data_IF_412883830302
#
_entry.id   IF_412883830302
#
_cell.length_a   1.000
_cell.length_b   1.000
_cell.length_c   1.000
_cell.angle_alpha   90.00
_cell.angle_beta   90.00
_cell.angle_gamma   90.00
#
_symmetry.space_group_name_H-M   'P 1'
#
loop_
_entity.id
_entity.type
_entity.pdbx_description
1 polymer ?
#
# COMPACT_ATOMS: atom_id res chain seq x y z
N UNK A 1 22.87 -5.41 -25.64
CA UNK A 1 23.08 -3.85 -24.69
C UNK A 1 22.24 -4.48 -23.40
N UNK A 2 22.97 -4.75 -22.18
CA UNK A 2 22.57 -5.08 -21.22
C UNK A 2 21.63 -3.60 -20.59
N UNK A 3 20.49 -3.81 -20.42
CA UNK A 3 19.54 -3.07 -19.83
C UNK A 3 19.02 -2.54 -18.64
N UNK A 4 19.83 -2.21 -17.70
CA UNK A 4 19.83 -2.00 -15.98
C UNK A 4 18.33 -0.88 -15.76
N UNK A 5 17.85 -1.50 -14.90
CA UNK A 5 16.87 -0.56 -13.42
C UNK A 5 17.31 -0.89 -12.03
N UNK A 6 17.03 0.22 -11.47
CA UNK A 6 16.29 0.16 -10.06
C UNK A 6 14.82 -0.45 -9.66
N UNK A 7 14.50 -1.02 -9.13
CA UNK A 7 12.74 -0.96 -8.01
C UNK A 7 13.24 -0.80 -6.94
N UNK A 8 12.41 0.72 -6.59
CA UNK A 8 12.53 0.92 -4.85
C UNK A 8 10.89 -0.35 -4.21
N UNK A 9 10.74 -0.92 -3.33
CA UNK A 9 9.56 -1.39 -3.37
C UNK A 9 9.23 -0.84 -1.68
N UNK A 10 7.65 -1.12 -0.65
CA UNK A 10 7.55 -0.79 0.27
C UNK A 10 6.83 -2.21 0.75
N UNK A 11 7.04 -3.03 0.01
CA UNK A 11 6.27 -4.45 -0.22
C UNK A 11 7.34 -5.72 -0.64
N UNK A 12 6.61 -6.77 0.03
CA UNK A 12 7.45 -8.25 -1.01
C UNK A 12 7.47 -7.76 -2.57
N UNK A 13 8.62 -7.87 -3.42
CA UNK A 13 8.31 -7.95 -4.60
C UNK A 13 7.79 -8.68 -5.55
N UNK A 14 6.54 -7.89 -6.08
CA UNK A 14 5.80 -8.82 -7.39
C UNK A 14 5.77 -8.86 -8.90
N UNK A 15 6.18 -9.76 -9.33
CA UNK A 15 6.50 -9.85 -10.73
C UNK A 15 5.29 -8.82 -11.72
N UNK A 16 3.92 -9.16 -11.18
CA UNK A 16 3.26 -8.65 -12.26
C UNK A 16 3.50 -6.87 -12.24
N UNK A 17 3.79 -6.08 -10.78
CA UNK A 17 3.79 -4.95 -10.87
C UNK A 17 4.66 -4.14 -11.33
N UNK A 18 6.29 -5.24 -11.28
CA UNK A 18 7.30 -4.86 -11.79
C UNK A 18 7.12 -4.93 -13.74
N UNK A 19 6.49 -6.23 -14.05
CA UNK A 19 6.23 -6.01 -15.52
C UNK A 19 5.06 -4.87 -16.25
N UNK A 20 4.48 -4.37 -14.89
CA UNK A 20 3.54 -3.79 -15.55
C UNK A 20 4.44 -1.59 -15.76
N UNK A 21 5.17 -1.97 -14.30
CA UNK A 21 6.06 -0.28 -14.79
C UNK A 21 6.98 -0.54 -15.90
N UNK A 22 7.62 -1.76 -16.52
CA UNK A 22 8.67 -1.88 -17.43
C UNK A 22 7.65 -1.72 -18.40
N UNK A 23 6.66 -2.16 -18.83
CA UNK A 23 5.79 -2.05 -19.78
C UNK A 23 5.65 -0.56 -20.18
N UNK A 24 4.84 0.69 -19.14
CA UNK A 24 5.04 1.89 -19.47
C UNK A 24 6.26 2.32 -20.26
N UNK A 25 8.01 1.38 -20.04
CA UNK A 25 8.62 2.28 -20.61
C UNK A 25 9.26 1.69 -22.48
N UNK A 26 9.63 2.68 -23.32
CA UNK A 26 9.84 2.35 -24.57
C UNK A 26 10.78 1.62 -24.83
N UNK A 27 10.98 0.26 -25.52
CA UNK A 27 11.97 -0.30 -26.18
C UNK A 27 12.32 -1.57 -25.12
N UNK A 28 11.02 -1.66 -23.93
CA UNK A 28 11.72 -2.44 -22.71
C UNK A 28 10.82 -4.03 -22.74
N UNK A 29 10.96 -5.07 -23.49
CA UNK A 29 10.51 -6.28 -23.51
C UNK A 29 10.42 -6.99 -22.75
N UNK A 30 9.34 -7.65 -21.94
CA UNK A 30 9.11 -8.43 -20.50
C UNK A 30 8.65 -9.86 -21.14
N UNK A 31 9.89 -10.98 -21.36
CA UNK A 31 8.82 -12.15 -21.92
C UNK A 31 7.89 -12.89 -20.84
N UNK A 32 6.57 -12.92 -21.04
CA UNK A 32 5.25 -13.19 -20.43
C UNK A 32 5.71 -14.32 -19.68
N UNK A 33 7.16 -15.49 -19.65
CA UNK A 33 6.91 -16.27 -19.00
C UNK A 33 7.84 -16.13 -17.37
N UNK A 34 7.89 -14.83 -17.30
CA UNK A 34 8.68 -14.86 -15.96
C UNK A 34 7.57 -14.48 -14.88
N UNK A 35 8.26 -15.51 -13.57
CA UNK A 35 7.50 -15.77 -12.86
C UNK A 35 7.63 -14.73 -11.65
N UNK A 36 7.39 -14.77 -10.07
CA UNK A 36 7.76 -14.31 -9.45
C UNK A 36 9.27 -15.24 -8.70
N UNK A 37 9.11 -16.56 -9.18
CA UNK A 37 10.49 -17.47 -8.92
C UNK A 37 11.88 -16.80 -9.44
N UNK A 38 11.64 -15.58 -10.27
CA UNK A 38 13.11 -15.02 -11.18
C UNK A 38 13.49 -14.02 -10.20
N UNK A 39 12.79 -13.67 -9.10
CA UNK A 39 13.30 -12.58 -8.45
C UNK A 39 13.88 -12.98 -7.36
N UNK A 40 14.96 -13.19 -7.29
CA UNK A 40 15.91 -13.81 -6.00
C UNK A 40 16.53 -12.96 -5.37
N UNK A 41 16.37 -12.86 -4.33
CA UNK A 41 17.14 -12.36 -2.80
C UNK A 41 18.78 -12.28 -2.82
N UNK A 42 19.28 -11.59 -2.99
CA UNK A 42 20.82 -11.31 -2.44
C UNK A 42 21.23 -11.64 -1.26
N UNK A 43 21.29 -13.33 -1.19
CA UNK A 43 21.82 -13.62 0.35
C UNK A 43 23.38 -13.82 0.26
N UNK A 44 24.12 -13.00 1.22
CA UNK A 44 25.57 -13.16 1.32
C UNK A 44 25.45 -14.61 2.38
N UNK A 45 26.94 -14.81 2.65
CA UNK A 45 27.59 -15.69 3.63
C UNK A 45 28.54 -14.43 4.20
N UNK A 46 29.22 -14.32 5.90
CA UNK A 46 29.65 -14.21 5.91
C UNK A 46 31.30 -15.46 6.30
N UNK A 47 31.98 -14.76 6.88
CA UNK A 47 33.31 -15.82 7.29
C UNK A 47 33.14 -17.06 8.18
N UNK A 48 32.35 -17.07 8.79
CA UNK A 48 31.51 -18.03 9.35
C UNK A 48 30.30 -19.23 9.23
N UNK A 49 30.05 -18.74 7.51
CA UNK A 49 28.92 -19.16 7.26
C UNK A 49 27.32 -19.24 7.37
N UNK A 50 27.53 -18.27 8.52
CA UNK A 50 26.28 -17.48 8.54
C UNK A 50 25.40 -16.31 7.66
N UNK A 51 24.16 -16.55 7.27
CA UNK A 51 23.16 -16.25 6.41
C UNK A 51 23.02 -14.73 6.02
N UNK A 52 23.04 -13.94 5.30
CA UNK A 52 22.93 -12.07 5.35
C UNK A 52 21.81 -11.90 4.68
N UNK A 53 20.88 -11.42 4.44
CA UNK A 53 20.01 -10.13 3.34
C UNK A 53 19.72 -9.14 3.98
N UNK A 54 20.02 -8.06 2.87
CA UNK A 54 19.73 -6.48 3.42
C UNK A 54 18.53 -5.89 2.99
N UNK A 55 17.46 -6.41 2.46
CA UNK A 55 16.43 -6.52 1.70
C UNK A 55 16.60 -5.86 0.07
N UNK A 56 17.36 -6.58 -0.61
CA UNK A 56 17.96 -6.21 -1.78
C UNK A 56 17.09 -7.79 -2.85
N UNK A 57 16.72 -7.73 -3.92
CA UNK A 57 16.80 -8.90 -4.41
C UNK A 57 17.22 -8.39 -6.34
N UNK A 58 17.32 -9.19 -7.07
CA UNK A 58 17.83 -9.11 -8.47
C UNK A 58 16.77 -10.03 -9.20
N UNK A 59 16.05 -9.47 -10.37
CA UNK A 59 15.69 -10.06 -11.15
C UNK A 59 16.49 -10.09 -12.56
N UNK A 60 17.13 -11.11 -13.33
CA UNK A 60 17.77 -10.80 -14.69
C UNK A 60 17.05 -12.10 -15.50
N UNK A 61 16.74 -11.17 -16.61
CA UNK A 61 16.08 -12.44 -17.74
C UNK A 61 16.95 -11.35 -18.96
N UNK A 62 17.35 -12.67 -19.91
CA UNK A 62 18.03 -12.26 -21.20
C UNK A 62 19.33 -10.50 -21.27
N UNK A 63 18.81 -9.72 -21.51
CA UNK A 63 19.55 -8.50 -21.68
C UNK A 63 19.16 -7.38 -20.46
N UNK A 64 18.25 -7.80 -19.18
CA UNK A 64 17.32 -7.02 -18.61
C UNK A 64 18.26 -7.34 -17.43
N UNK A 65 18.56 -6.48 -16.59
CA UNK A 65 18.71 -6.73 -14.85
C UNK A 65 18.39 -5.77 -14.18
N UNK A 66 17.52 -6.78 -13.28
CA UNK A 66 16.57 -5.08 -12.45
C UNK A 66 17.27 -5.55 -10.38
N UNK A 67 17.66 -4.53 -10.31
CA UNK A 67 18.34 -4.70 -9.04
C UNK A 67 16.67 -4.17 -7.95
N UNK A 68 15.86 -4.90 -7.14
CA UNK A 68 14.98 -4.54 -6.44
C UNK A 68 15.45 -4.20 -4.90
N UNK A 69 15.17 -3.14 -4.38
CA UNK A 69 15.11 -2.70 -3.19
C UNK A 69 14.25 -2.42 -2.11
N UNK A 70 14.38 -3.02 -1.00
CA UNK A 70 13.42 -2.41 0.12
C UNK A 70 13.57 -0.63 0.70
N UNK A 71 12.18 -0.51 0.78
CA UNK A 71 12.38 1.37 1.27
C UNK A 71 11.20 0.98 1.95
N UNK A 72 11.29 2.66 3.02
CA UNK A 72 10.28 2.91 3.98
C UNK A 72 9.96 4.05 3.26
N UNK A 73 8.95 4.59 3.33
CA UNK A 73 7.89 5.96 3.00
C UNK A 73 7.77 6.61 4.46
N UNK A 74 8.44 7.42 3.98
CA UNK A 74 7.86 8.32 6.06
C UNK A 74 6.22 9.12 5.38
N UNK A 75 5.53 9.26 4.30
CA UNK A 75 4.50 9.59 4.00
C UNK A 75 3.87 9.63 3.45
N UNK A 76 2.53 8.85 3.46
CA UNK A 76 1.67 9.05 2.15
C UNK A 76 2.65 8.05 0.95
N UNK A 77 3.78 7.23 1.09
CA UNK A 77 4.66 6.69 -0.13
C UNK A 77 3.60 5.90 -0.84
N UNK A 78 4.11 5.94 -1.91
CA UNK A 78 3.93 5.06 -2.91
C UNK A 78 4.27 3.51 -3.00
N UNK A 79 3.92 2.51 -3.40
CA UNK A 79 4.37 1.02 -3.39
C UNK A 79 5.40 0.69 -4.24
N UNK A 80 5.38 1.48 -5.26
CA UNK A 80 6.65 1.17 -6.07
C UNK A 80 7.33 2.78 -6.51
N UNK A 81 8.50 2.37 -6.99
CA UNK A 81 9.11 3.33 -7.88
C UNK A 81 10.17 3.07 -8.95
N UNK A 82 10.22 2.89 -9.84
CA UNK A 82 11.17 2.44 -11.28
C UNK A 82 12.15 3.30 -11.53
N UNK A 83 13.40 2.86 -11.58
CA UNK A 83 14.76 3.88 -12.11
C UNK A 83 15.11 3.70 -13.30
N UNK A 84 15.88 4.46 -13.95
CA UNK A 84 16.51 3.75 -15.10
C UNK A 84 18.13 2.95 -14.66
N UNK A 85 18.53 3.67 -13.25
CA UNK A 85 19.83 3.26 -13.04
C UNK A 85 19.91 3.16 -11.46
N UNK A 86 21.10 2.65 -10.82
CA UNK A 86 21.15 2.20 -9.50
C UNK A 86 20.93 4.05 -9.13
N UNK A 87 19.98 3.84 -7.77
CA UNK A 87 19.55 5.23 -7.26
C UNK A 87 20.67 5.72 -6.24
N UNK A 88 21.37 6.56 -5.62
CA UNK A 88 21.43 6.90 -3.93
C UNK A 88 20.23 7.36 -3.11
N UNK A 89 19.97 6.10 -2.63
CA UNK A 89 18.77 6.67 -1.52
C UNK A 89 19.22 7.22 -0.61
N UNK A 90 20.44 7.75 -0.29
CA UNK A 90 20.75 8.37 0.61
C UNK A 90 19.72 10.08 0.30
N UNK A 91 19.88 10.65 -0.51
CA UNK A 91 19.62 11.45 -0.98
C UNK A 91 18.27 11.62 -1.41
N UNK A 92 17.63 10.70 -1.39
CA UNK A 92 15.66 10.55 -1.44
C UNK A 92 15.29 11.33 -2.91
N UNK A 93 16.09 11.21 -3.64
CA UNK A 93 15.60 12.22 -5.29
C UNK A 93 14.36 10.79 -5.89
N UNK A 94 13.32 11.56 -5.35
CA UNK A 94 12.27 10.17 -6.09
C UNK A 94 11.81 11.30 -7.74
N UNK A 95 12.03 12.27 -7.66
CA UNK A 95 11.76 12.98 -8.88
C UNK A 95 12.50 12.59 -10.73
N UNK A 96 13.45 12.06 -10.06
CA UNK A 96 14.58 10.83 -11.22
C UNK A 96 13.30 9.57 -11.45
N UNK A 97 12.14 9.27 -10.87
CA UNK A 97 11.73 8.05 -10.75
C UNK A 97 11.28 8.10 -12.33
N UNK A 98 11.21 7.10 -13.32
CA UNK A 98 10.78 6.96 -14.09
C UNK A 98 9.07 6.59 -14.46
N UNK A 99 8.97 5.91 -13.25
CA UNK A 99 7.11 4.93 -13.32
C UNK A 99 7.47 5.16 -11.37
N UNK A 100 6.39 5.49 -11.14
CA UNK A 100 5.40 5.98 -9.44
C UNK A 100 4.67 4.64 -9.95
N UNK A 101 4.21 3.64 -8.88
CA UNK A 101 2.95 2.94 -9.21
C UNK A 101 2.33 2.47 -7.32
N UNK A 102 1.36 2.61 -7.47
CA UNK A 102 0.51 2.45 -5.67
C UNK A 102 -0.44 0.96 -6.52
N UNK A 103 -0.62 -0.08 -5.82
CA UNK A 103 -0.91 -1.35 -6.00
C UNK A 103 -1.77 -1.46 -4.70
N UNK A 104 -3.27 -2.35 -5.19
CA UNK A 104 -4.15 -2.97 -3.71
C UNK A 104 -4.71 -3.86 -4.92
N UNK A 105 -5.24 -4.65 -3.38
CA UNK A 105 -5.95 -5.80 -4.18
C UNK A 105 -7.88 -5.75 -3.55
N UNK A 106 -7.90 -4.42 -4.10
CA UNK A 106 -9.47 -4.09 -3.51
C UNK A 106 -9.75 -3.63 -4.38
N UNK A 107 -10.72 -4.54 -4.60
CA UNK A 107 -12.03 -4.13 -5.80
C UNK A 107 -12.84 -3.02 -5.95
N UNK A 108 -13.74 -1.92 -6.58
CA UNK A 108 -15.13 -0.94 -6.50
C UNK A 108 -15.66 -1.78 -5.25
N UNK A 109 -16.10 -2.89 -5.24
CA UNK A 109 -16.89 -3.27 -4.48
C UNK A 109 -16.55 -3.65 -2.91
N UNK A 110 -15.56 -3.57 -2.96
CA UNK A 110 -14.79 -4.26 -1.46
C UNK A 110 -14.44 -3.07 -0.95
N UNK A 111 -14.18 -2.11 -1.89
CA UNK A 111 -13.46 -0.58 -1.05
C UNK A 111 -14.62 0.31 -0.40
N UNK A 112 -15.70 0.27 -0.97
CA UNK A 112 -16.67 1.26 -0.47
C UNK A 112 -16.34 2.19 -0.32
N UNK A 113 -16.02 3.12 -0.76
CA UNK A 113 -15.65 4.76 -0.93
C UNK A 113 -14.24 4.95 -0.27
N UNK A 114 -13.00 4.04 0.08
CA UNK A 114 -12.22 4.39 0.84
C UNK A 114 -11.16 4.18 0.07
N UNK A 115 -10.68 3.18 -0.60
CA UNK A 115 -9.30 2.89 -1.47
C UNK A 115 -9.00 3.60 -2.42
N UNK A 116 -10.07 4.06 -3.32
CA UNK A 116 -9.38 4.80 -4.46
C UNK A 116 -9.03 6.00 -3.82
N UNK A 117 -9.67 6.66 -2.54
CA UNK A 117 -9.71 8.24 -2.58
C UNK A 117 -8.46 8.20 -1.39
N UNK A 118 -7.81 6.97 -0.85
CA UNK A 118 -6.56 6.96 0.11
C UNK A 118 -5.40 6.78 -1.02
N UNK A 119 -5.75 6.18 -2.19
CA UNK A 119 -4.53 5.78 -3.30
C UNK A 119 -4.52 7.15 -3.98
N UNK A 120 -5.22 8.09 -4.33
CA UNK A 120 -5.00 9.33 -4.93
C UNK A 120 -4.21 10.03 -4.34
N UNK A 121 -4.27 10.08 -2.58
CA UNK A 121 -3.82 11.04 -1.62
C UNK A 121 -2.36 10.51 -2.03
N UNK A 122 -1.96 9.57 -2.54
CA UNK A 122 -0.37 9.13 -2.17
C UNK A 122 0.42 9.54 -3.81
N UNK A 123 -0.52 9.96 -4.74
CA UNK A 123 0.04 10.54 -6.05
C UNK A 123 0.04 12.18 -5.75
N UNK A 124 -0.93 12.67 -4.72
CA UNK A 124 -1.04 13.99 -4.67
C UNK A 124 0.10 14.31 -3.50
N UNK A 125 0.56 13.73 -2.82
CA UNK A 125 1.67 13.37 -1.36
C UNK A 125 3.01 13.63 -2.56
N UNK A 126 3.20 12.53 -3.59
CA UNK A 126 4.76 12.65 -4.10
C UNK A 126 4.10 13.86 -5.33
N UNK A 127 3.85 14.30 -5.87
CA UNK A 127 3.46 15.63 -7.09
C UNK A 127 4.01 16.90 -6.15
N UNK A 128 3.27 16.89 -4.50
CA UNK A 128 3.91 18.35 -4.05
C UNK A 128 5.23 18.13 -3.05
N UNK A 129 6.02 16.37 -2.83
CA UNK A 129 7.28 16.79 -2.59
C UNK A 129 8.35 16.95 -4.06
N UNK A 130 7.93 16.34 -4.97
CA UNK A 130 8.76 16.19 -6.07
C UNK A 130 8.40 16.99 -7.47
N UNK A 131 7.48 18.22 -7.36
CA UNK A 131 7.04 19.37 -8.45
C UNK A 131 7.60 18.84 -9.95
N UNK A 132 8.91 18.61 -9.86
CA UNK A 132 9.61 18.45 -11.12
C UNK A 132 9.22 16.97 -11.68
N UNK A 133 9.01 16.36 -11.00
CA UNK A 133 8.36 14.39 -11.19
C UNK A 133 8.06 14.78 -13.01
N UNK A 134 8.36 14.25 -14.16
CA UNK A 134 7.78 13.96 -15.69
C UNK A 134 7.49 12.38 -15.53
N UNK A 135 7.77 11.70 -14.38
CA UNK A 135 7.79 10.12 -15.04
C UNK A 135 6.07 10.02 -15.11
N UNK A 136 5.54 8.76 -14.81
CA UNK A 136 4.54 7.82 -15.27
C UNK A 136 4.08 8.05 -13.98
N UNK A 137 3.14 8.31 -13.58
CA UNK A 137 1.72 7.59 -12.18
C UNK A 137 1.22 6.45 -13.24
N UNK A 138 1.08 5.28 -12.03
CA UNK A 138 0.20 4.05 -12.06
C UNK A 138 -0.29 3.81 -11.26
N UNK A 139 -1.71 3.67 -11.23
CA UNK A 139 -2.37 3.13 -10.17
C UNK A 139 -3.27 1.16 -10.61
N UNK A 140 -2.25 0.43 -9.72
CA UNK A 140 -2.90 -0.97 -9.93
C UNK A 140 -3.80 -1.87 -9.19
N UNK A 141 -4.70 -2.23 -9.26
CA UNK A 141 -5.84 -2.99 -9.09
C UNK A 141 -5.00 -4.40 -9.01
N UNK A 142 -4.33 -5.19 -7.77
CA UNK A 142 -3.94 -6.69 -7.86
C UNK A 142 -5.09 -7.85 -7.97
N UNK A 143 -5.63 -8.43 -8.73
CA UNK A 143 -6.80 -9.88 -8.53
C UNK A 143 -8.02 -9.07 -8.78
N UNK A 144 -8.37 -7.94 -9.07
CA UNK A 144 -9.28 -7.48 -9.08
C UNK A 144 -10.90 -7.80 -9.94
N UNK A 145 -12.06 -8.12 -8.90
CA UNK A 145 -13.15 -8.24 -9.87
C UNK A 145 -14.10 -7.47 -9.82
N UNK A 146 -13.77 -7.16 -11.09
CA UNK A 146 -14.93 -5.56 -11.09
C UNK A 146 -16.61 -5.84 -11.58
N UNK A 147 -17.05 -5.19 -11.70
CA UNK A 147 -18.44 -5.12 -11.86
C UNK A 147 -18.74 -4.76 -13.41
N UNK A 148 -19.80 -4.87 -13.85
CA UNK A 148 -19.68 -4.66 -15.34
C UNK A 148 -19.82 -2.78 -15.24
N UNK A 149 -20.54 -2.10 -14.40
CA UNK A 149 -21.08 -0.81 -13.59
C UNK A 149 -20.15 -0.40 -12.69
N UNK A 150 -19.21 0.74 -12.46
CA UNK A 150 -18.65 1.59 -11.90
C UNK A 150 -19.70 2.07 -10.56
N UNK A 151 -19.93 1.99 -9.21
CA UNK A 151 -20.11 2.77 -8.21
C UNK A 151 -19.77 4.59 -8.26
N UNK A 152 -20.91 5.27 -8.25
CA UNK A 152 -20.95 6.66 -8.42
C UNK A 152 -19.86 7.32 -7.84
N UNK A 153 -19.07 6.21 -6.36
CA UNK A 153 -18.31 7.18 -5.72
C UNK A 153 -16.87 6.60 -6.72
N UNK A 154 -16.93 5.47 -6.97
CA UNK A 154 -15.85 4.95 -7.86
C UNK A 154 -15.55 6.14 -8.87
N UNK A 155 -16.36 5.93 -10.04
CA UNK A 155 -16.28 6.60 -10.94
C UNK A 155 -15.73 8.12 -10.64
N UNK A 156 -16.22 8.90 -9.59
CA UNK A 156 -15.82 10.11 -9.69
C UNK A 156 -14.39 10.48 -8.99
N UNK A 157 -13.63 8.89 -8.66
CA UNK A 157 -12.55 9.00 -7.72
C UNK A 157 -11.77 8.93 -9.20
N UNK A 158 -11.97 7.73 -9.97
CA UNK A 158 -11.41 7.40 -11.33
C UNK A 158 -11.07 8.68 -11.93
N UNK A 159 -12.56 9.55 -12.28
CA UNK A 159 -11.93 10.70 -13.12
C UNK A 159 -10.99 11.70 -12.82
N UNK A 160 -11.22 11.58 -11.66
CA UNK A 160 -9.89 12.53 -10.78
C UNK A 160 -9.08 11.98 -10.67
N UNK A 161 -8.47 10.50 -11.05
CA UNK A 161 -7.21 10.29 -11.49
C UNK A 161 -6.79 10.63 -12.66
N UNK A 162 -8.13 10.28 -13.73
CA UNK A 162 -7.65 10.65 -14.96
C UNK A 162 -7.04 12.17 -15.21
N UNK A 163 -7.94 13.34 -14.68
CA UNK A 163 -7.56 14.37 -14.21
C UNK A 163 -6.07 14.88 -14.01
N UNK A 164 -5.73 14.30 -13.47
CA UNK A 164 -4.47 14.09 -12.63
C UNK A 164 -3.10 13.14 -13.50
N UNK A 165 -3.77 12.81 -14.42
CA UNK A 165 -2.88 11.95 -15.51
C UNK A 165 -1.98 10.90 -14.42
N UNK A 166 -2.68 9.91 -13.83
CA UNK A 166 -2.93 8.91 -12.96
C UNK A 166 -3.62 7.59 -13.99
N UNK A 167 -2.30 6.75 -14.81
CA UNK A 167 -2.81 5.36 -15.63
C UNK A 167 -3.36 4.75 -14.48
N UNK A 168 -4.80 3.85 -15.23
CA UNK A 168 -5.46 3.16 -14.17
C UNK A 168 -5.12 1.66 -14.90
N UNK A 169 -4.82 0.41 -14.36
CA UNK A 169 -4.74 -0.93 -14.91
C UNK A 169 -5.26 -2.18 -13.72
N UNK A 170 -6.12 -3.26 -14.00
CA UNK A 170 -6.09 -3.68 -13.43
C UNK A 170 -5.85 -5.19 -13.37
N UNK A 171 -5.64 -6.28 -12.88
CA UNK A 171 -5.20 -7.48 -13.51
C UNK A 171 -6.56 -8.45 -13.33
N UNK A 172 -6.88 -9.62 -13.74
CA UNK A 172 -7.74 -10.16 -13.48
C UNK A 172 -7.51 -11.17 -14.70
N UNK A 173 -7.74 -12.64 -14.01
CA UNK A 173 -7.58 -13.93 -14.40
C UNK A 173 -6.06 -13.94 -15.52
N UNK A 174 -4.88 -12.94 -15.09
CA UNK A 174 -3.73 -12.87 -15.64
C UNK A 174 -3.90 -11.84 -16.93
N UNK A 175 -4.84 -11.51 -16.78
CA UNK A 175 -5.03 -9.98 -17.79
C UNK A 175 -5.13 -9.34 -17.55
N UNK A 176 -4.19 -8.35 -18.11
CA UNK A 176 -4.14 -6.68 -17.67
C UNK A 176 -5.01 -5.56 -18.80
N UNK A 177 -6.15 -5.49 -17.63
CA UNK A 177 -7.03 -4.83 -18.06
C UNK A 177 -6.74 -3.04 -18.07
N UNK A 178 -6.97 -2.15 -18.90
CA UNK A 178 -6.84 -0.60 -18.87
C UNK A 178 -8.37 -0.22 -17.96
N UNK A 179 -8.60 0.19 -16.99
CA UNK A 179 -9.86 0.65 -16.39
C UNK A 179 -10.30 2.02 -17.25
N UNK A 180 -9.57 2.90 -17.70
CA UNK A 180 -9.99 4.24 -18.17
C UNK A 180 -10.95 3.46 -19.45
N UNK A 181 -10.14 2.85 -20.30
CA UNK A 181 -10.73 2.27 -21.63
C UNK A 181 -11.87 1.33 -21.55
N UNK A 182 -12.04 0.23 -20.52
CA UNK A 182 -13.02 -0.53 -20.35
C UNK A 182 -14.16 0.09 -19.66
N UNK A 183 -14.32 1.61 -18.74
CA UNK A 183 -15.23 1.80 -18.42
C UNK A 183 -15.62 3.26 -18.92
N UNK A 184 -14.84 3.63 -20.34
CA UNK A 184 -15.06 5.09 -20.85
C UNK A 184 -14.63 6.25 -19.69
N UNK A 185 -13.80 6.25 -18.87
CA UNK A 185 -13.65 7.23 -17.98
C UNK A 185 -12.47 8.04 -19.05
N UNK A 186 -13.44 9.49 -18.54
CA UNK A 186 -12.40 11.16 -18.96
C UNK A 186 -12.60 11.56 -17.90
N UNK A 187 -11.45 12.22 -18.18
CA UNK A 187 -10.83 13.47 -17.25
C UNK A 187 -12.19 14.62 -16.84
N UNK A 188 -12.22 15.60 -15.69
CA UNK A 188 -12.93 16.49 -15.31
C UNK A 188 -12.30 17.81 -16.50
N UNK A 189 -13.25 18.44 -17.25
CA UNK A 189 -13.03 19.21 -18.24
C UNK A 189 -13.04 20.94 -17.32
N UNK A 190 -13.94 21.16 -16.47
CA UNK A 190 -14.31 22.19 -15.43
C UNK A 190 -14.70 22.42 -14.19
N UNK A 191 -14.32 23.09 -13.42
CA UNK A 191 -14.64 23.10 -11.55
C UNK A 191 -16.03 22.49 -11.57
N UNK A 192 -17.34 22.98 -12.11
CA UNK A 192 -18.35 22.80 -12.17
C UNK A 192 -19.32 21.28 -11.93
N UNK A 193 -18.25 20.94 -13.59
CA UNK A 193 -18.36 19.08 -13.37
C UNK A 193 -17.82 18.22 -12.15
N UNK A 194 -16.77 18.60 -11.63
CA UNK A 194 -16.23 18.06 -10.09
C UNK A 194 -17.04 18.18 -8.99
N UNK A 195 -17.79 19.99 -9.30
CA UNK A 195 -18.68 19.86 -7.96
C UNK A 195 -19.97 19.42 -8.22
N UNK A 196 -20.98 19.07 -9.26
CA UNK A 196 -21.92 18.39 -9.29
C UNK A 196 -21.61 17.21 -9.31
N UNK A 197 -20.41 16.25 -9.82
CA UNK A 197 -20.01 14.92 -10.07
C UNK A 197 -20.11 14.59 -8.44
N UNK A 198 -18.99 15.66 -7.82
CA UNK A 198 -19.11 15.25 -6.25
C UNK A 198 -20.18 15.15 -5.48
N UNK A 199 -21.05 16.52 -5.92
CA UNK A 199 -22.53 16.68 -4.42
C UNK A 199 -23.05 15.75 -5.00
N UNK A 200 -23.61 14.66 -6.16
CA UNK A 200 -24.08 13.79 -6.67
C UNK A 200 -24.25 12.61 -5.55
N UNK A 201 -22.80 12.33 -4.88
CA UNK A 201 -22.62 11.48 -4.40
C UNK A 201 -23.27 11.62 -2.99
N UNK A 202 -24.07 10.54 -2.59
CA UNK A 202 -25.45 10.28 -1.44
C UNK A 202 -24.62 10.44 -0.03
N UNK A 203 -25.09 11.29 0.88
CA UNK A 203 -24.23 11.42 1.84
C UNK A 203 -24.86 10.78 3.41
N UNK A 204 -23.84 9.03 3.67
CA UNK A 204 -23.97 8.52 4.47
C UNK A 204 -24.57 8.93 5.74
N UNK A 205 -25.39 8.51 6.61
CA UNK A 205 -25.58 9.06 7.84
C UNK A 205 -23.95 8.64 8.48
N UNK A 206 -23.99 9.08 9.19
CA UNK A 206 -22.50 9.15 10.35
C UNK A 206 -20.95 8.92 9.55
N UNK A 207 -21.00 9.35 8.47
CA UNK A 207 -19.64 9.29 7.13
C UNK A 207 -19.07 10.74 7.15
N UNK A 208 -18.01 10.64 6.70
CA UNK A 208 -17.62 11.91 6.05
C UNK A 208 -18.15 12.46 5.28
N UNK A 209 -18.38 13.50 5.44
CA UNK A 209 -18.85 14.43 3.80
C UNK A 209 -17.97 15.56 3.38
N UNK A 210 -18.24 15.63 2.16
CA UNK A 210 -17.83 16.87 1.28
C UNK A 210 -18.23 17.24 0.73
N UNK A 211 -18.67 18.72 0.37
CA UNK A 211 -19.83 19.07 0.15
C UNK A 211 -18.95 20.32 -0.70
N UNK A 212 -19.46 20.24 -1.84
CA UNK A 212 -18.73 21.90 -2.44
C UNK A 212 -19.53 22.88 -3.22
N UNK A 213 -19.26 23.81 -3.44
CA UNK A 213 -20.31 25.16 -3.70
C UNK A 213 -18.88 26.12 -4.51
N UNK A 214 -19.45 26.86 -5.53
CA UNK A 214 -18.38 27.93 -6.06
C UNK A 214 -19.22 29.17 -6.06
N UNK A 215 -18.85 30.16 -6.01
CA UNK A 215 -19.27 31.48 -5.82
C UNK A 215 -17.97 32.73 -6.33
N UNK A 216 -18.13 32.89 -7.40
CA UNK A 216 -16.93 33.28 -8.48
C UNK A 216 -16.00 32.79 -8.72
N UNK A 217 -14.58 33.21 -8.17
CA UNK A 217 -13.55 32.78 -7.90
C UNK A 217 -13.36 31.41 -6.76
N UNK A 218 -14.35 31.53 -5.70
CA UNK A 218 -14.10 31.82 -4.10
C UNK A 218 -15.26 29.96 -4.45
N UNK A 219 -14.26 28.73 -4.28
CA UNK A 219 -14.71 27.47 -3.92
C UNK A 219 -14.46 26.69 -2.44
N UNK A 220 -16.34 27.19 -2.00
CA UNK A 220 -16.47 26.77 -0.44
C UNK A 220 -16.56 25.29 -0.26
N UNK A 221 -16.16 24.66 0.58
CA UNK A 221 -15.99 23.38 0.72
C UNK A 221 -16.33 23.09 2.53
N UNK A 222 -17.42 22.32 2.33
CA UNK A 222 -17.84 21.98 3.75
C UNK A 222 -17.49 20.49 4.01
N UNK A 223 -16.76 20.56 5.04
CA UNK A 223 -16.05 19.17 4.76
C UNK A 223 -16.26 18.74 6.61
N UNK A 224 -16.95 17.41 6.28
CA UNK A 224 -17.37 16.79 7.94
C UNK A 224 -16.71 15.40 8.35
N UNK A 225 -16.03 15.12 8.97
CA UNK A 225 -15.13 13.72 9.35
C UNK A 225 -15.98 13.17 10.17
N UNK A 226 -15.87 11.79 10.00
CA UNK A 226 -16.70 10.62 10.32
C UNK A 226 -16.03 10.65 11.93
N UNK A 227 -16.55 10.75 13.21
CA UNK A 227 -16.38 10.36 14.59
C UNK A 227 -16.64 9.01 14.91
N UNK A 228 -16.72 8.34 14.05
CA UNK A 228 -16.77 6.66 14.34
C UNK A 228 -16.81 6.46 15.57
N UNK A 229 -17.79 6.37 16.37
CA UNK A 229 -18.05 5.98 17.77
C UNK A 229 -17.87 6.34 19.08
N UNK A 230 -17.00 7.62 18.51
CA UNK A 230 -16.73 8.76 19.49
C UNK A 230 -14.93 8.07 19.88
N UNK A 231 -14.49 7.16 19.38
CA UNK A 231 -12.83 6.81 19.16
C UNK A 231 -11.79 7.51 18.18
N UNK A 232 -11.77 8.82 18.40
CA UNK A 232 -11.05 9.62 17.38
C UNK A 232 -10.08 8.83 17.15
N UNK A 233 -8.73 8.14 18.04
CA UNK A 233 -7.57 7.93 17.41
C UNK A 233 -7.22 7.25 16.00
N UNK A 234 -8.23 6.24 15.69
CA UNK A 234 -7.84 5.33 14.79
C UNK A 234 -8.38 6.26 13.59
N UNK A 235 -9.58 6.90 13.40
CA UNK A 235 -10.18 7.32 12.00
C UNK A 235 -9.80 8.17 11.35
N UNK A 236 -9.21 8.97 12.18
CA UNK A 236 -8.30 10.25 11.52
C UNK A 236 -7.44 10.05 11.07
N UNK A 237 -6.43 9.12 11.47
CA UNK A 237 -4.88 9.27 10.61
C UNK A 237 -4.92 8.48 9.55
N UNK A 238 -6.43 7.70 9.02
CA UNK A 238 -6.57 7.21 7.77
C UNK A 238 -8.06 7.48 7.04
N UNK A 239 -8.17 8.73 7.82
CA UNK A 239 -9.35 9.34 6.64
C UNK A 239 -9.33 9.22 5.46
N UNK A 240 -10.32 9.00 4.43
CA UNK A 240 -9.71 8.96 2.78
C UNK A 240 -9.63 10.30 2.12
N UNK A 241 -10.75 10.80 3.12
CA UNK A 241 -11.57 12.23 2.75
C UNK A 241 -10.53 13.40 2.91
N UNK A 242 -10.35 13.43 3.80
CA UNK A 242 -8.89 14.43 3.93
C UNK A 242 -8.01 14.37 2.75
N UNK A 243 -7.57 13.24 2.11
CA UNK A 243 -6.90 12.82 0.83
C UNK A 243 -7.65 12.79 -0.18
N UNK A 244 -9.26 12.88 -0.60
CA UNK A 244 -9.90 12.90 -1.33
C UNK A 244 -10.20 14.08 -1.18
N UNK A 245 -9.89 15.25 -0.44
CA UNK A 245 -10.11 16.99 -1.05
C UNK A 245 -8.74 17.47 -1.06
N UNK A 246 -7.96 16.77 -1.34
CA UNK A 246 -6.28 17.61 -1.57
C UNK A 246 -6.58 17.48 -3.18
N UNK A 247 -7.00 15.70 -3.54
CA UNK A 247 -7.20 15.76 -4.52
C UNK A 247 -7.91 16.46 -5.83
N UNK A 248 -9.05 16.90 -4.75
CA UNK A 248 -10.15 17.56 -5.55
C UNK A 248 -9.65 18.83 -6.00
N UNK A 249 -8.84 19.42 -4.62
CA UNK A 249 -8.49 20.62 -5.07
C UNK A 249 -7.30 20.59 -6.04
N UNK A 250 -6.46 19.40 -6.13
CA UNK A 250 -5.38 19.80 -7.26
C UNK A 250 -6.01 19.65 -8.89
N UNK A 251 -7.04 19.08 -8.14
CA UNK A 251 -7.70 18.82 -10.04
C UNK A 251 -8.52 20.39 -10.57
N UNK A 252 -9.05 20.79 -9.27
CA UNK A 252 -9.60 22.07 -10.04
C UNK A 252 -8.00 23.18 -9.90
N UNK A 253 -7.33 23.16 -9.46
CA UNK A 253 -6.22 23.38 -10.32
C UNK A 253 -5.43 23.51 -11.53
N UNK A 254 -5.75 22.76 -11.74
CA UNK A 254 -5.20 21.54 -13.11
C UNK A 254 -6.08 21.97 -13.91
N UNK A 255 -8.13 22.18 -14.08
CA UNK A 255 -8.74 22.49 -14.93
C UNK A 255 -9.51 23.32 -14.90
N UNK A 256 -8.74 24.43 -13.99
CA UNK A 256 -9.07 25.89 -14.31
C UNK A 256 -7.29 26.42 -15.14
N UNK A 257 -6.59 25.98 -15.57
CA UNK A 257 -5.50 26.26 -16.41
C UNK A 257 -4.48 27.26 -16.10
N UNK A 258 -4.97 28.13 -14.66
CA UNK A 258 -4.40 29.08 -14.14
C UNK A 258 -3.87 28.87 -12.88
N UNK A 259 -2.85 28.67 -12.25
CA UNK A 259 -2.49 28.27 -11.15
C UNK A 259 -2.76 29.84 -10.43
N UNK A 260 -3.48 29.16 -9.13
CA UNK A 260 -3.89 30.13 -7.81
C UNK A 260 -4.90 31.47 -8.46
N UNK A 261 -5.40 30.82 -9.44
CA UNK A 261 -7.12 31.63 -9.02
C UNK A 261 -8.27 31.27 -8.38
N UNK A 262 -8.04 30.05 -8.05
CA UNK A 262 -9.62 30.01 -6.69
C UNK A 262 -9.18 30.15 -5.04
N UNK A 263 -9.52 30.88 -4.42
CA UNK A 263 -9.23 30.64 -3.33
C UNK A 263 -10.33 29.62 -2.79
N UNK A 264 -9.86 28.68 -2.01
CA UNK A 264 -10.85 27.43 -1.18
C UNK A 264 -10.82 27.85 0.05
N UNK A 265 -12.67 28.37 0.55
CA UNK A 265 -12.73 28.63 2.01
C UNK A 265 -13.30 26.86 2.48
N UNK A 266 -12.32 26.32 3.58
CA UNK A 266 -12.48 25.29 4.22
C UNK A 266 -13.78 25.23 5.59
N UNK A 267 -15.25 24.49 5.83
CA UNK A 267 -15.51 24.72 6.72
C UNK A 267 -16.00 23.61 7.27
N UNK A 268 -14.68 23.16 8.26
CA UNK A 268 -15.20 22.26 9.43
C UNK A 268 -15.47 22.29 9.90
N UNK A 269 -16.81 21.24 10.30
CA UNK A 269 -17.76 21.14 11.14
C UNK A 269 -17.70 20.01 12.38
N UNK A 270 -16.66 19.12 12.46
CA UNK A 270 -16.72 18.66 13.54
C UNK A 270 -15.22 18.57 14.33
N UNK A 271 -14.28 18.63 14.07
CA UNK A 271 -12.52 18.58 14.11
C UNK A 271 -12.22 19.98 15.15
N UNK A 272 -11.75 18.78 15.96
CA UNK A 272 -10.95 20.04 16.90
C UNK A 272 -9.34 19.33 16.44
N UNK A 273 -8.54 21.15 16.49
CA UNK A 273 -7.30 21.33 15.76
C UNK A 273 -6.58 20.34 16.34
N UNK A 274 -6.24 19.49 17.49
CA UNK A 274 -5.27 18.23 18.10
C UNK A 274 -5.82 16.76 17.44
N UNK A 275 -6.74 16.93 16.68
CA UNK A 275 -6.91 15.49 16.40
C UNK A 275 -6.34 15.67 14.66
N UNK A 276 -6.40 16.83 13.89
CA UNK A 276 -6.10 17.17 12.77
C UNK A 276 -4.59 17.11 12.78
N UNK A 277 -3.85 17.99 13.53
CA UNK A 277 -2.50 17.53 13.60
C UNK A 277 -1.96 16.11 13.84
N UNK A 278 -2.86 15.46 14.26
CA UNK A 278 -2.65 13.66 14.76
C UNK A 278 -2.69 12.75 13.01
N UNK A 279 -3.63 13.46 12.05
CA UNK A 279 -3.84 12.80 11.39
C UNK A 279 -2.53 12.92 10.01
N UNK A 280 -2.26 11.79 10.09
CA UNK A 280 -0.85 11.52 8.77
C UNK A 280 -1.25 12.45 7.09
N UNK A 281 -2.61 12.13 7.38
CA UNK A 281 -3.18 12.75 6.14
C UNK A 281 -3.33 14.40 6.08
N UNK A 282 -3.18 14.80 7.19
CA UNK A 282 -2.80 16.41 7.44
C UNK A 282 -1.77 16.60 6.55
N UNK A 283 -0.79 15.61 6.47
CA UNK A 283 0.32 16.34 5.76
C UNK A 283 0.12 16.25 4.30
N UNK A 284 -1.44 16.15 3.63
CA UNK A 284 -1.56 16.66 2.26
C UNK A 284 -1.89 18.17 2.31
N UNK A 285 -1.69 18.88 3.18
CA UNK A 285 -1.50 20.29 2.95
C UNK A 285 -0.42 20.66 2.43
N UNK A 286 0.71 20.20 2.42
CA UNK A 286 1.95 20.50 1.14
C UNK A 286 1.65 20.62 0.11
N UNK A 287 0.74 19.53 -0.25
CA UNK A 287 0.24 19.60 -1.86
C UNK A 287 -0.10 21.13 -1.93
N UNK A 288 -0.82 21.75 -0.76
CA UNK A 288 -1.73 23.03 -1.15
C UNK A 288 -0.81 23.83 -0.79
N UNK A 289 0.21 23.82 -0.66
CA UNK A 289 1.26 25.12 -0.22
C UNK A 289 1.03 26.35 -0.59
N UNK A 290 1.20 26.08 -2.04
CA UNK A 290 1.08 27.46 -3.09
C UNK A 290 -0.47 28.01 -3.22
N UNK A 291 -1.64 27.20 -2.85
CA UNK A 291 -2.79 27.29 -2.80
C UNK A 291 -3.44 28.27 -1.78
N UNK A 292 -4.07 29.03 -2.24
CA UNK A 292 -4.81 30.50 -1.54
C UNK A 292 -6.00 29.61 -0.61
N UNK A 293 -5.82 28.54 1.07
CA UNK A 293 -6.63 28.28 1.43
C UNK A 293 -7.19 28.66 3.22
N UNK A 294 -8.32 28.89 3.16
CA UNK A 294 -9.04 29.30 4.30
C UNK A 294 -9.64 28.55 5.16
N UNK A 295 -8.83 28.83 6.34
CA UNK A 295 -9.83 27.79 7.30
C UNK A 295 -11.01 28.17 8.06
N UNK A 296 -12.48 28.44 8.07
CA UNK A 296 -13.17 28.64 8.94
C UNK A 296 -13.41 28.05 10.24
N UNK A 297 -13.76 28.58 11.24
CA UNK A 297 -13.84 27.94 12.64
C UNK A 297 -13.01 26.27 13.49
N UNK A 298 -12.36 26.18 12.40
CA UNK A 298 -11.31 25.54 12.68
C UNK A 298 -9.64 25.46 12.04
N UNK A 299 -8.71 26.40 12.57
CA UNK A 299 -7.60 26.57 12.40
C UNK A 299 -6.67 25.61 12.60
N UNK A 300 -6.28 25.54 10.84
CA UNK A 300 -5.03 24.24 10.87
C UNK A 300 -3.92 26.15 11.15
N UNK A 301 -3.64 25.98 12.46
CA UNK A 301 -2.25 27.05 12.90
C UNK A 301 -1.03 27.14 11.68
N UNK A 302 -0.65 25.77 11.71
CA UNK A 302 0.51 26.01 11.17
C UNK A 302 0.42 24.62 10.20
N UNK A 303 1.27 24.59 8.95
CA UNK A 303 1.11 23.66 7.93
C UNK A 303 2.28 22.83 8.77
N UNK A 304 2.13 21.48 8.91
CA UNK A 304 3.56 20.44 8.99
C UNK A 304 4.72 21.03 8.25
N UNK A 305 5.36 20.65 8.59
CA UNK A 305 7.51 20.87 7.24
C UNK A 305 6.94 19.05 7.24
N UNK A 306 7.45 19.44 5.47
CA UNK A 306 7.49 17.96 4.62
C UNK A 306 8.84 17.50 5.06
N UNK A 307 8.95 15.99 5.25
CA UNK A 307 10.50 15.52 5.66
C UNK A 307 11.41 15.86 4.34
N UNK A 308 12.48 15.88 4.61
CA UNK A 308 13.44 16.68 3.71
C UNK A 308 13.45 15.07 2.38
N UNK A 309 13.00 13.88 2.86
CA UNK A 309 12.92 12.87 2.13
C UNK A 309 11.84 11.92 2.14
N UNK A 310 11.28 11.75 1.06
CA UNK A 310 9.82 10.49 0.78
C UNK A 310 10.11 9.62 1.28
N UNK A 311 11.06 8.59 1.01
CA UNK A 311 11.46 7.70 1.66
C UNK A 311 12.81 7.31 2.16
N UNK A 312 13.35 6.37 2.92
CA UNK A 312 14.50 5.89 3.12
C UNK A 312 14.58 4.35 3.51
N UNK A 313 15.90 4.03 3.03
CA UNK A 313 15.70 2.01 3.07
C UNK A 313 16.04 1.88 4.34
N UNK A 314 15.05 0.53 4.54
CA UNK A 314 15.05 0.17 5.66
C UNK A 314 15.97 -0.52 6.00
N UNK A 315 16.86 0.62 7.17
CA UNK A 315 17.93 0.43 7.61
C UNK A 315 17.75 -0.30 9.14
N UNK A 316 16.48 -0.37 9.68
CA UNK A 316 16.17 -1.24 10.98
C UNK A 316 15.29 -2.28 9.94
N UNK A 317 15.92 -3.75 10.62
CA UNK A 317 15.38 -5.11 10.19
C UNK A 317 13.68 -4.49 10.95
N UNK A 318 12.83 -4.59 10.59
CA UNK A 318 11.29 -4.72 10.60
C UNK A 318 10.62 -6.27 10.56
N UNK A 319 9.27 -6.35 11.00
CA UNK A 319 8.87 -7.19 11.72
C UNK A 319 8.02 -7.52 9.77
N UNK A 320 8.36 -6.63 9.32
CA UNK A 320 7.90 -6.43 7.81
C UNK A 320 9.01 -7.85 6.84
N UNK A 321 10.15 -7.48 7.16
CA UNK A 321 11.71 -7.96 6.32
C UNK A 321 11.08 -9.83 6.91
N UNK A 322 11.10 -9.74 8.32
CA UNK A 322 11.24 -11.46 8.62
C UNK A 322 10.37 -12.11 8.28
N UNK A 323 9.14 -11.32 8.20
CA UNK A 323 7.70 -12.38 6.92
C UNK A 323 7.94 -12.66 5.90
N UNK A 324 8.47 -11.37 4.85
CA UNK A 324 8.83 -11.30 3.74
C UNK A 324 9.61 -12.78 3.28
N UNK A 325 11.01 -12.60 3.95
CA UNK A 325 12.16 -13.39 3.47
C UNK A 325 11.72 -14.50 3.90
N UNK A 326 11.15 -15.43 5.30
CA UNK A 326 10.71 -16.14 5.60
C UNK A 326 9.82 -16.49 4.30
N UNK A 327 8.61 -16.02 3.89
CA UNK A 327 7.83 -16.30 2.80
C UNK A 327 8.83 -16.52 1.39
N UNK A 328 10.12 -15.97 1.02
CA UNK A 328 10.85 -16.53 0.24
C UNK A 328 11.17 -17.59 0.77
N UNK A 329 12.33 -18.16 1.43
CA UNK A 329 13.06 -19.57 1.81
C UNK A 329 12.01 -20.62 2.45
N UNK A 330 10.68 -20.37 2.61
CA UNK A 330 9.49 -21.42 2.91
C UNK A 330 9.25 -22.06 1.43
N UNK A 331 9.31 -22.94 1.78
CA UNK A 331 8.95 -24.16 0.56
C UNK A 331 7.55 -24.43 0.53
N UNK A 332 6.69 -23.50 1.39
CA UNK A 332 5.19 -23.88 1.58
C UNK A 332 4.38 -22.88 -0.09
N UNK A 333 3.62 -22.74 0.03
CA UNK A 333 2.85 -21.98 -1.35
C UNK A 333 1.99 -20.99 0.15
N UNK A 334 2.54 -19.19 -0.39
CA UNK A 334 1.61 -18.46 0.10
C UNK A 334 0.41 -18.27 -0.29
N UNK A 335 -0.56 -18.36 0.65
CA UNK A 335 -2.28 -18.30 0.27
C UNK A 335 -2.99 -17.53 0.53
N UNK A 336 -2.19 -16.34 1.69
CA UNK A 336 -2.50 -15.15 2.27
C UNK A 336 -1.31 -14.05 2.89
N UNK A 337 -1.23 -13.28 2.35
CA UNK A 337 -0.03 -12.11 3.16
C UNK A 337 -1.38 -10.76 3.25
N UNK A 338 -1.03 -9.93 4.22
CA UNK A 338 -1.44 -9.08 4.87
C UNK A 338 0.12 -8.13 5.17
N UNK A 339 0.88 -8.31 4.62
CA UNK A 339 2.00 -7.15 4.20
C UNK A 339 2.03 -5.77 4.02
N UNK A 340 0.84 -5.24 3.04
CA UNK A 340 0.03 -3.74 3.41
C UNK A 340 -0.73 -3.01 3.79
N UNK A 341 -0.84 -4.07 4.66
CA UNK A 341 -2.40 -3.37 5.71
C UNK A 341 -3.28 -3.57 5.27
N UNK A 342 -3.73 -4.13 3.96
CA UNK A 342 -5.19 -3.92 3.42
C UNK A 342 -5.97 -4.64 4.51
N UNK A 343 -7.28 -3.38 3.88
CA UNK A 343 -8.68 -3.72 5.07
C UNK A 343 -9.34 -5.20 4.57
N UNK A 344 -9.08 -5.15 3.08
CA UNK A 344 -9.59 -6.26 2.85
C UNK A 344 -8.59 -6.88 1.66
N UNK A 345 -8.16 -8.21 2.41
CA UNK A 345 -6.98 -9.19 1.96
C UNK A 345 -8.59 -10.29 1.80
N UNK A 346 -7.66 -11.16 0.40
CA UNK A 346 -8.41 -12.31 -0.22
C UNK A 346 -7.78 -13.63 0.30
N UNK A 347 -8.30 -14.69 0.98
CA UNK A 347 -8.14 -16.31 0.79
C UNK A 347 -7.78 -17.09 -0.06
N UNK A 348 -6.65 -17.56 -0.69
CA UNK A 348 -7.07 -18.18 -1.77
C UNK A 348 -7.60 -19.99 -1.85
N UNK A 349 -8.62 -20.28 -2.21
CA UNK A 349 -9.18 -21.49 -2.04
C UNK A 349 -7.99 -23.17 -2.20
N UNK A 350 -8.51 -23.84 -2.24
CA UNK A 350 -7.98 -25.17 -2.52
C UNK A 350 -7.36 -25.17 -3.78
N UNK A 351 -8.82 -25.23 -4.35
CA UNK A 351 -8.63 -25.52 -6.02
C UNK A 351 -8.38 -24.06 -7.13
N UNK A 352 -7.46 -23.54 -6.26
CA UNK A 352 -6.72 -21.92 -6.61
C UNK A 352 -8.14 -21.12 -7.38
N UNK A 353 -9.01 -21.50 -7.47
CA UNK A 353 -10.39 -20.60 -7.62
C UNK A 353 -11.37 -20.03 -7.29
N UNK A 354 -11.48 -20.60 -5.84
CA UNK A 354 -12.29 -19.76 -4.92
C UNK A 354 -11.34 -19.31 -3.98
N UNK A 355 -11.99 -17.81 -3.89
CA UNK A 355 -11.07 -16.85 -2.92
C UNK A 355 -12.79 -16.15 -2.46
N UNK A 356 -11.89 -16.12 -0.94
CA UNK A 356 -12.83 -15.67 0.44
C UNK A 356 -12.10 -14.75 0.88
N UNK A 357 -12.96 -13.32 0.30
CA UNK A 357 -12.70 -12.15 1.19
C UNK A 357 -12.32 -12.24 2.40
N UNK A 358 -11.49 -11.95 3.43
CA UNK A 358 -11.35 -11.63 4.65
C UNK A 358 -12.06 -10.20 5.46
N UNK A 359 -13.15 -9.92 5.48
CA UNK A 359 -13.70 -8.43 6.34
C UNK A 359 -12.87 -7.76 7.10
N UNK A 360 -13.11 -6.43 7.00
CA UNK A 360 -12.30 -5.50 7.75
C UNK A 360 -12.37 -5.62 9.48
N UNK A 361 -12.89 -6.26 10.01
CA UNK A 361 -13.17 -6.24 11.09
C UNK A 361 -12.44 -7.52 11.66
N UNK A 362 -12.64 -8.76 11.14
CA UNK A 362 -11.83 -9.63 11.17
C UNK A 362 -9.96 -9.74 11.81
N UNK A 363 -9.52 -10.18 12.90
CA UNK A 363 -8.37 -10.37 12.92
C UNK A 363 -7.72 -11.10 11.85
N UNK A 364 -6.35 -10.85 11.63
CA UNK A 364 -5.51 -11.46 10.72
C UNK A 364 -4.51 -11.33 10.90
N UNK A 365 -3.33 -12.71 10.44
CA UNK A 365 -2.09 -12.88 10.63
C UNK A 365 -1.32 -12.49 9.65
N UNK A 366 0.03 -12.12 9.61
CA UNK A 366 0.78 -11.22 8.47
C UNK A 366 0.99 -11.95 7.27
N UNK A 367 1.37 -13.35 7.28
CA UNK A 367 0.98 -14.51 6.33
C UNK A 367 0.65 -15.77 6.66
N UNK A 368 -0.07 -16.75 5.61
CA UNK A 368 -0.65 -17.94 5.82
C UNK A 368 0.16 -18.72 4.79
N UNK A 369 0.76 -19.96 4.93
CA UNK A 369 1.17 -21.07 3.78
C UNK A 369 0.11 -22.08 4.06
N UNK A 370 0.16 -22.80 2.62
CA UNK A 370 -0.32 -24.26 2.55
C UNK A 370 1.09 -24.86 1.88
N UNK A 371 1.06 -26.63 2.83
CA UNK A 371 1.80 -27.26 2.29
C UNK A 371 0.86 -28.41 2.01
N UNK A 372 0.71 -28.82 0.68
CA UNK A 372 -0.16 -29.84 0.01
C UNK A 372 0.07 -31.35 0.60
N UNK A 373 1.42 -31.52 0.22
CA UNK A 373 2.00 -32.81 0.92
C UNK A 373 2.11 -33.59 1.97
N UNK A 374 1.53 -32.43 2.97
CA UNK A 374 1.42 -32.68 4.79
C UNK A 374 0.31 -32.31 5.13
N UNK A 375 -0.87 -31.86 4.32
CA UNK A 375 -1.91 -31.32 4.44
C UNK A 375 -1.68 -30.50 5.48
N UNK A 376 -1.05 -29.49 6.02
CA UNK A 376 -0.70 -27.96 6.81
C UNK A 376 -0.97 -27.05 6.42
N UNK A 377 -2.02 -26.03 6.94
CA UNK A 377 -1.70 -24.91 6.81
C UNK A 377 -0.62 -23.79 8.63
N UNK A 378 -0.16 -23.38 7.31
CA UNK A 378 0.69 -22.58 8.50
C UNK A 378 0.15 -20.91 8.96
N UNK A 379 0.04 -20.31 10.23
CA UNK A 379 -0.37 -19.40 10.25
C UNK A 379 1.37 -18.25 11.03
N UNK A 380 1.68 -17.71 10.00
CA UNK A 380 2.61 -16.53 10.59
C UNK A 380 2.29 -15.04 11.32
N UNK A 381 2.91 -14.98 12.38
CA UNK A 381 3.02 -13.67 12.87
C UNK A 381 4.54 -12.85 13.01
N UNK A 382 4.30 -11.49 12.09
CA UNK A 382 6.12 -11.07 12.24
C UNK A 382 5.76 -10.15 13.33
N UNK A 383 7.28 -10.41 14.36
CA UNK A 383 6.87 -9.34 15.49
C UNK A 383 8.47 -8.90 16.09
N UNK A 384 8.57 -7.51 16.59
CA UNK A 384 10.18 -7.22 16.38
C UNK A 384 9.85 -8.18 18.04
N UNK A 385 11.34 -8.30 18.49
CA UNK A 385 11.37 -8.95 19.70
C UNK A 385 10.60 -7.98 21.25
N UNK A 386 10.96 -6.66 21.23
CA UNK A 386 10.04 -6.02 21.96
C UNK A 386 8.60 -5.97 22.02
N UNK A 387 8.03 -6.80 21.17
CA UNK A 387 6.60 -7.00 20.96
C UNK A 387 5.84 -8.18 20.72
N UNK A 388 7.06 -9.34 21.23
CA UNK A 388 6.53 -10.70 20.97
C UNK A 388 4.85 -10.85 21.72
N UNK A 389 5.21 -10.41 22.85
CA UNK A 389 3.90 -10.77 23.61
C UNK A 389 2.72 -10.39 23.50
N UNK A 390 2.62 -9.33 22.09
CA UNK A 390 1.80 -9.48 21.21
C UNK A 390 1.36 -10.12 20.28
N UNK A 391 2.78 -10.43 19.51
CA UNK A 391 2.65 -11.39 18.29
C UNK A 391 1.69 -12.98 19.11
N UNK A 392 2.21 -13.48 20.38
CA UNK A 392 1.63 -14.68 20.93
C UNK A 392 0.11 -14.16 21.75
N UNK A 393 -0.52 -12.87 21.62
CA UNK A 393 -1.98 -12.76 21.64
C UNK A 393 -2.85 -12.70 20.32
N UNK A 394 -2.19 -12.43 19.77
CA UNK A 394 -2.85 -12.29 18.02
C UNK A 394 -3.00 -13.48 17.44
N UNK A 395 -1.72 -14.92 17.96
CA UNK A 395 -2.13 -15.79 17.41
C UNK A 395 -3.15 -16.97 18.28
N UNK A 396 -3.27 -16.47 19.41
CA UNK A 396 -4.01 -17.06 20.03
C UNK A 396 -5.63 -17.42 19.52
N UNK A 397 -6.05 -18.64 20.21
CA UNK A 397 -7.21 -18.96 19.54
C UNK A 397 -8.62 -18.00 19.75
N UNK A 398 -8.43 -17.46 20.80
CA UNK A 398 -9.85 -16.21 20.79
C UNK A 398 -9.26 -15.12 19.71
N UNK A 399 -8.26 -14.72 19.57
CA UNK A 399 -8.08 -13.52 18.50
C UNK A 399 -8.09 -14.39 17.13
N UNK A 400 -7.86 -15.39 16.96
CA UNK A 400 -7.94 -15.35 15.41
C UNK A 400 -9.12 -16.66 15.36
N UNK A 401 -10.16 -16.99 15.97
CA UNK A 401 -11.15 -17.99 15.84
C UNK A 401 -11.90 -17.99 14.32
N UNK A 402 -12.40 -16.50 14.17
CA UNK A 402 -13.25 -16.31 12.86
C UNK A 402 -12.26 -16.31 12.20
N UNK A 403 -10.72 -16.40 11.99
CA UNK A 403 -9.84 -16.28 10.72
C UNK A 403 -9.62 -17.82 10.27
N UNK A 404 -9.37 -18.83 11.39
CA UNK A 404 -9.14 -20.18 11.57
C UNK A 404 -10.89 -20.69 11.25
N UNK A 405 -11.66 -20.57 11.52
CA UNK A 405 -12.99 -20.98 10.88
C UNK A 405 -13.03 -20.53 9.59
N UNK A 406 -12.76 -19.68 9.51
CA UNK A 406 -12.53 -19.57 7.39
C UNK A 406 -11.75 -20.56 7.16
N UNK A 407 -10.64 -20.67 7.61
CA UNK A 407 -9.54 -21.66 6.80
C UNK A 407 -9.86 -22.80 7.05
N UNK A 408 -10.88 -23.28 7.86
CA UNK A 408 -11.19 -24.93 7.90
C UNK A 408 -12.00 -25.41 7.34
N UNK A 409 -12.90 -23.87 6.57
CA UNK A 409 -14.06 -24.31 5.66
C UNK A 409 -13.28 -24.12 4.52
N UNK A 410 -12.35 -23.63 4.02
CA UNK A 410 -11.41 -23.87 2.54
C UNK A 410 -10.36 -24.83 2.99
N UNK A 411 -10.43 -25.61 3.77
CA UNK A 411 -9.05 -26.44 3.91
C UNK A 411 -9.52 -27.50 4.99
N UNK A 412 -10.85 -27.94 4.68
CA UNK A 412 -11.26 -29.08 5.56
C UNK A 412 -10.78 -30.28 6.22
N UNK A 413 -9.43 -30.70 5.37
CA UNK A 413 -8.63 -31.34 5.46
C UNK A 413 -7.31 -31.45 6.24
N UNK A 414 -6.67 -30.23 6.48
CA UNK A 414 -5.85 -29.14 6.67
C UNK A 414 -5.52 -29.21 8.23
N UNK A 415 -4.65 -29.60 8.69
CA UNK A 415 -3.63 -29.43 10.32
C UNK A 415 -3.58 -27.83 10.37
N UNK A 416 -4.60 -27.18 11.28
CA UNK A 416 -3.72 -25.62 11.60
C UNK A 416 -2.54 -26.00 12.04
N UNK A 417 -1.24 -25.22 11.61
CA UNK A 417 -0.36 -24.68 12.63
C UNK A 417 -0.26 -23.35 12.59
N UNK A 418 0.47 -22.76 13.72
CA UNK A 418 0.97 -21.16 14.04
C UNK A 418 2.39 -20.90 14.90
N UNK A 419 2.66 -20.46 14.35
CA UNK A 419 4.17 -19.76 14.39
C UNK A 419 4.76 -18.52 14.68
N UNK A 420 6.06 -17.94 14.87
CA UNK A 420 6.08 -16.46 14.90
C UNK A 420 7.21 -16.72 13.87
N UNK A 421 7.41 -15.14 13.15
CA UNK A 421 8.44 -14.91 12.54
C UNK A 421 9.56 -13.51 13.36
N UNK A 422 10.68 -12.94 13.61
CA UNK A 422 10.65 -12.53 15.13
C UNK A 422 11.93 -11.36 14.20
N UNK A 423 12.11 -10.22 14.74
CA UNK A 423 13.21 -9.79 14.40
C UNK A 423 14.37 -9.03 15.47
N UNK A 424 15.11 -9.70 15.91
CA UNK A 424 15.57 -9.62 17.52
C UNK A 424 17.42 -8.98 17.34
N UNK A 425 17.95 -8.60 18.27
CA UNK A 425 18.87 -7.63 18.40
C UNK A 425 20.12 -8.47 17.89
N UNK A 426 20.45 -10.07 17.96
CA UNK A 426 21.50 -10.95 17.45
C UNK A 426 20.94 -12.21 17.33
N UNK A 427 20.99 -12.67 16.23
CA UNK A 427 20.66 -13.98 15.94
C UNK A 427 21.33 -15.06 16.87
N UNK A 428 22.70 -15.08 17.32
CA UNK A 428 23.28 -16.03 18.34
C UNK A 428 22.22 -15.92 19.84
N UNK A 429 21.32 -15.34 19.98
CA UNK A 429 20.43 -15.30 21.31
C UNK A 429 19.31 -16.01 20.92
N UNK A 430 19.43 -16.63 19.70
CA UNK A 430 17.92 -17.58 19.42
C UNK A 430 17.18 -19.02 20.24
N UNK A 431 18.27 -19.30 21.29
CA UNK A 431 18.01 -19.90 22.08
C UNK A 431 16.80 -19.50 23.25
N UNK A 432 17.00 -18.49 23.53
CA UNK A 432 15.90 -17.93 24.31
C UNK A 432 14.43 -17.70 23.89
N UNK A 433 14.26 -18.13 22.78
CA UNK A 433 12.91 -18.28 22.18
C UNK A 433 12.74 -19.59 22.17
N UNK A 434 13.25 -20.41 22.52
CA UNK A 434 13.07 -21.91 22.14
C UNK A 434 11.46 -22.60 23.16
N UNK A 435 10.99 -21.83 24.09
CA UNK A 435 9.79 -22.12 24.95
C UNK A 435 8.98 -21.28 25.16
N UNK A 436 8.66 -20.59 23.56
CA UNK A 436 7.80 -19.80 23.66
C UNK A 436 6.17 -20.78 23.02
N UNK A 437 4.72 -20.16 23.59
CA UNK A 437 4.28 -20.96 23.46
C UNK A 437 3.61 -21.44 22.04
N UNK A 438 4.37 -20.32 20.90
CA UNK A 438 3.83 -20.48 19.43
C UNK A 438 5.33 -20.82 19.30
N UNK A 439 6.23 -21.84 18.68
CA UNK A 439 7.84 -22.13 17.81
C UNK A 439 7.58 -20.48 16.85
N UNK A 440 9.48 -20.11 17.30
CA UNK A 440 9.99 -19.21 15.76
C UNK A 440 10.52 -20.10 14.97
N UNK A 441 9.97 -19.56 13.98
CA UNK A 441 10.28 -20.60 12.72
C UNK A 441 11.22 -19.74 11.77
N UNK A 442 11.35 -18.03 11.91
CA UNK A 442 12.44 -17.55 11.81
C UNK A 442 12.56 -16.58 12.06
N UNK A 443 14.18 -16.03 12.29
CA UNK A 443 14.81 -14.78 12.99
C UNK A 443 15.55 -14.30 11.91
N UNK A 444 15.84 -12.71 12.13
CA UNK A 444 16.37 -12.12 11.63
C UNK A 444 16.96 -10.36 12.70
N UNK A 445 18.36 -10.61 12.60
CA UNK A 445 18.95 -9.47 12.83
C UNK A 445 19.09 -7.95 12.10
N UNK A 446 19.49 -7.06 12.99
CA UNK A 446 19.70 -5.80 12.46
C UNK A 446 20.66 -5.69 11.66
N UNK A 447 21.43 -6.37 11.50
CA UNK A 447 22.28 -6.41 10.73
C UNK A 447 22.09 -7.46 9.41
N UNK A 448 20.84 -7.85 9.12
CA UNK A 448 20.49 -8.59 8.19
C UNK A 448 20.64 -10.34 8.20
N UNK A 449 21.80 -10.60 9.83
CA UNK A 449 21.79 -12.30 9.85
C UNK A 449 20.55 -12.68 9.95
N UNK A 450 20.02 -13.78 9.39
CA UNK A 450 19.02 -14.66 9.56
C UNK A 450 19.12 -16.24 10.37
N UNK A 451 18.01 -17.06 10.52
CA UNK A 451 18.32 -18.31 10.26
C UNK A 451 17.18 -18.82 10.58
N UNK A 452 16.37 -20.32 9.84
CA UNK A 452 15.14 -20.26 9.47
C UNK A 452 15.10 -21.54 9.80
N UNK A 453 14.35 -21.73 11.15
CA UNK A 453 14.34 -22.74 12.17
C UNK A 453 13.15 -24.02 11.59
N UNK A 454 13.62 -25.06 10.63
CA UNK A 454 12.68 -26.24 10.35
C UNK A 454 12.31 -26.87 11.90
N UNK A 455 11.34 -27.64 11.81
CA UNK A 455 10.28 -28.21 12.60
C UNK A 455 11.25 -29.57 12.90
N UNK A 456 12.69 -30.40 12.20
CA UNK A 456 13.24 -31.29 12.63
C UNK A 456 14.77 -31.28 13.65
N UNK A 457 14.52 -29.68 14.16
CA UNK A 457 15.76 -30.13 15.51
C UNK A 457 14.79 -30.17 16.54
#
# INVERSE_FOLDING_TARGET
MTKTFTVLTEENPNIDEIKLMLSMIDDVIIPHTISNDFIIPNITSDSEGKKKFKGVWTLEVDDLIITIKLFKGKTSSVDYMLFKEDVDLTTGNAAEALVILESTKTSDNASRNTAVYQRITKFTTFDSMYPDFKGIKVMFWCNSIWKDKLTQTAMVGMRLMETLNINMYSLNKGNLINIKEKYEITAYECCDDIIESKNAIPEKKGNCSIRLNRLDNDIYISLKLDKGNGKFSGVISHDPNVGFLAAIINAFEKVTKKPNHNNYIIKNHNIKQKYFDKCPNSKLWYSLSDINIVFEECVIKKRPVLPSQYFTLESDMTEKLATILYAYVSPNETIFSNHGGCALTCIKGHDDTTILSVGQKMPRPDIVFRNDEHKEIEIIEGKLERELGKGIKQLSNTHLEKFVGQLNKLYPDYTIKKGLCITINSVDCIDKYKNLEFPVKFAIDNEGFFIHLSQDQ
#
